data_IF_225051673771
#
_entry.id   IF_225051673771
#
_cell.length_a   1.000
_cell.length_b   1.000
_cell.length_c   1.000
_cell.angle_alpha   90.00
_cell.angle_beta   90.00
_cell.angle_gamma   90.00
#
_symmetry.space_group_name_H-M   'P 1'
#
loop_
_entity.id
_entity.type
_entity.pdbx_description
1 polymer ?
#
# COMPACT_ATOMS: atom_id res chain seq x y z
N UNK A 1 -15.29 11.65 10.48
CA UNK A 1 -13.70 12.28 11.25
C UNK A 1 -14.67 13.62 12.41
N UNK A 2 -15.09 14.32 11.96
CA UNK A 2 -15.73 15.38 12.98
C UNK A 2 -17.32 15.33 12.52
N UNK A 3 -17.87 14.61 13.46
CA UNK A 3 -19.21 14.77 14.31
C UNK A 3 -19.27 15.86 15.12
N UNK A 4 -20.70 15.88 14.97
CA UNK A 4 -20.83 17.61 16.08
C UNK A 4 -20.57 17.19 17.51
N UNK A 5 -20.24 15.87 17.91
CA UNK A 5 -20.12 15.26 18.92
C UNK A 5 -19.18 14.89 19.19
N UNK A 6 -17.73 15.70 18.51
CA UNK A 6 -16.35 15.03 18.60
C UNK A 6 -15.69 15.68 20.34
N UNK A 7 -16.01 15.05 21.11
CA UNK A 7 -15.21 15.16 22.60
C UNK A 7 -14.41 15.45 22.28
N UNK A 8 -13.28 15.23 21.20
CA UNK A 8 -11.86 15.11 21.20
C UNK A 8 -11.44 16.85 20.67
N UNK A 9 -12.39 16.88 19.85
CA UNK A 9 -12.54 18.70 19.03
C UNK A 9 -13.16 19.92 19.93
N UNK A 10 -13.63 19.07 20.55
CA UNK A 10 -14.47 20.40 21.56
C UNK A 10 -13.39 20.64 22.73
N UNK A 11 -12.28 19.65 23.33
CA UNK A 11 -11.58 19.52 24.19
C UNK A 11 -10.84 20.57 23.63
N UNK A 12 -10.29 20.45 22.44
CA UNK A 12 -9.58 21.30 22.28
C UNK A 12 -9.77 22.55 22.00
N UNK A 13 -10.80 22.97 21.13
CA UNK A 13 -11.82 24.18 21.47
C UNK A 13 -11.23 25.05 22.56
N UNK A 14 -11.38 24.32 23.78
CA UNK A 14 -11.97 24.87 24.77
C UNK A 14 -10.41 25.42 25.92
N UNK A 15 -9.56 25.10 25.05
CA UNK A 15 -8.49 25.37 25.70
C UNK A 15 -7.23 26.55 25.35
N UNK A 16 -7.16 27.42 26.69
CA UNK A 16 -6.24 28.89 26.13
C UNK A 16 -5.03 28.49 25.51
N UNK A 17 -4.96 29.25 24.30
CA UNK A 17 -4.16 28.95 23.20
C UNK A 17 -2.48 29.72 23.75
N UNK A 18 -2.35 29.10 25.05
CA UNK A 18 -0.71 29.45 25.93
C UNK A 18 -0.15 28.19 26.09
N UNK A 19 -0.42 27.40 25.44
CA UNK A 19 0.23 26.22 25.15
C UNK A 19 0.08 25.08 24.34
N UNK A 20 1.28 24.82 23.51
CA UNK A 20 0.71 23.57 22.60
C UNK A 20 0.28 22.49 22.60
N UNK A 21 -0.96 22.30 22.77
CA UNK A 21 -1.75 20.82 23.06
C UNK A 21 -0.83 19.86 22.39
N UNK A 22 -0.49 18.67 23.15
CA UNK A 22 -0.07 17.41 22.33
C UNK A 22 -1.11 16.19 22.78
N UNK A 23 -1.21 16.04 21.60
CA UNK A 23 -2.03 14.64 21.06
C UNK A 23 -1.06 13.06 21.29
N UNK A 24 -1.29 12.17 22.03
CA UNK A 24 -0.50 11.03 21.95
C UNK A 24 -1.00 10.42 21.17
N UNK A 25 -0.18 9.91 19.95
CA UNK A 25 -1.26 8.68 19.03
C UNK A 25 0.03 7.73 19.25
N UNK A 26 -0.20 6.58 19.96
CA UNK A 26 0.80 5.13 20.96
C UNK A 26 0.95 4.60 19.61
N UNK A 27 -0.42 4.17 18.65
CA UNK A 27 -0.43 3.33 17.85
C UNK A 27 -0.20 3.60 16.59
N UNK A 28 0.23 4.46 16.16
CA UNK A 28 0.56 5.05 14.91
C UNK A 28 1.96 5.35 14.58
N UNK A 29 2.16 4.74 13.59
CA UNK A 29 3.46 4.58 13.20
C UNK A 29 4.22 5.88 12.90
N UNK A 30 5.34 6.57 13.33
CA UNK A 30 5.56 8.25 13.10
C UNK A 30 6.21 8.33 11.66
N UNK A 31 6.98 7.15 11.26
CA UNK A 31 7.05 7.94 10.06
C UNK A 31 5.74 8.05 8.90
N UNK A 32 5.15 6.73 9.19
CA UNK A 32 3.65 7.14 8.15
C UNK A 32 3.33 8.38 8.37
N UNK A 33 2.90 8.76 9.61
CA UNK A 33 2.57 10.08 9.79
C UNK A 33 3.02 11.26 9.32
N UNK A 34 4.79 11.11 9.55
CA UNK A 34 5.35 12.28 8.88
C UNK A 34 4.93 12.67 7.21
N UNK A 35 4.98 11.36 6.96
CA UNK A 35 5.08 11.37 5.16
C UNK A 35 3.53 12.24 5.04
N UNK A 36 2.42 11.55 5.74
CA UNK A 36 1.30 12.31 5.64
C UNK A 36 0.98 13.64 5.68
N UNK A 37 1.15 14.12 7.05
CA UNK A 37 1.44 15.66 7.11
C UNK A 37 2.40 16.34 5.97
N UNK A 38 3.78 15.63 5.60
CA UNK A 38 4.42 16.49 4.31
C UNK A 38 3.59 16.44 2.94
N UNK A 39 2.54 15.44 2.97
CA UNK A 39 1.59 15.62 1.99
C UNK A 39 0.74 16.65 2.08
N UNK A 40 0.12 16.70 3.74
CA UNK A 40 -0.84 17.62 3.49
C UNK A 40 -0.28 19.11 3.83
N UNK A 41 1.00 19.18 3.85
CA UNK A 41 1.57 20.81 4.04
C UNK A 41 2.12 21.00 2.80
N UNK A 42 2.22 20.51 1.81
CA UNK A 42 2.71 20.61 0.13
C UNK A 42 4.12 20.26 0.38
N UNK A 43 4.66 19.77 1.68
CA UNK A 43 6.17 19.40 1.37
C UNK A 43 7.10 18.50 0.33
N UNK A 44 6.48 18.82 -0.92
CA UNK A 44 6.87 18.13 -2.20
C UNK A 44 8.50 17.39 -1.67
N UNK A 45 9.51 18.06 -1.51
CA UNK A 45 10.86 18.02 -1.27
C UNK A 45 11.06 16.77 -0.32
N UNK A 46 10.41 16.64 1.23
CA UNK A 46 10.70 15.92 1.74
C UNK A 46 9.60 14.15 1.58
N UNK A 47 8.87 14.14 0.16
CA UNK A 47 8.08 12.96 -0.12
C UNK A 47 8.76 12.16 -0.39
N UNK A 48 8.81 10.73 -0.27
CA UNK A 48 8.98 9.90 -0.53
C UNK A 48 9.23 9.09 -2.20
N UNK A 49 8.18 10.23 -3.18
CA UNK A 49 8.62 10.11 -4.19
C UNK A 49 9.99 10.69 -4.69
N UNK A 50 10.25 11.51 -4.00
CA UNK A 50 11.57 12.04 -4.07
C UNK A 50 13.28 11.44 -3.34
N UNK A 51 12.42 10.81 -2.25
CA UNK A 51 13.32 10.44 -1.32
C UNK A 51 14.06 8.55 -1.30
N UNK A 52 13.05 8.00 -2.34
CA UNK A 52 12.64 6.71 -2.42
C UNK A 52 11.55 6.12 -1.45
N UNK A 53 10.38 5.92 -2.31
CA UNK A 53 9.49 5.28 -1.86
C UNK A 53 9.45 3.72 -1.69
N UNK A 54 9.61 3.00 -0.62
CA UNK A 54 9.47 1.15 -0.67
C UNK A 54 8.35 0.30 -0.70
N UNK A 55 8.21 -0.62 -0.70
CA UNK A 55 7.24 -1.34 -0.21
C UNK A 55 6.54 -1.08 0.81
N UNK A 56 7.38 -2.08 1.65
CA UNK A 56 7.65 -1.72 3.10
C UNK A 56 7.08 -0.22 4.04
N UNK A 57 7.49 0.91 3.51
CA UNK A 57 6.77 2.12 3.72
C UNK A 57 5.66 2.87 2.79
N UNK A 58 4.94 1.67 1.73
CA UNK A 58 3.89 2.12 1.29
C UNK A 58 2.60 1.22 2.06
N UNK A 59 2.97 0.09 2.39
CA UNK A 59 2.01 -0.66 3.24
C UNK A 59 2.00 0.17 4.91
N UNK A 60 3.15 0.69 5.35
CA UNK A 60 2.49 1.39 6.30
C UNK A 60 1.88 2.52 6.97
N UNK A 61 2.31 3.57 5.68
CA UNK A 61 1.66 4.72 4.92
C UNK A 61 -0.15 4.33 5.00
N UNK A 62 -0.60 2.80 3.96
CA UNK A 62 -2.06 3.15 3.25
C UNK A 62 -2.67 3.04 4.78
N UNK A 63 -2.48 2.12 5.29
CA UNK A 63 -3.99 2.02 6.42
C UNK A 63 -3.82 3.29 7.45
N UNK A 64 -2.76 4.01 7.45
CA UNK A 64 -2.81 5.62 8.17
C UNK A 64 -3.91 6.65 7.64
N UNK A 65 -3.63 6.55 6.15
CA UNK A 65 -4.53 6.98 5.51
C UNK A 65 -5.72 6.77 5.21
N UNK A 66 -6.19 5.70 5.67
CA UNK A 66 -7.87 4.92 5.78
C UNK A 66 -8.17 5.55 7.10
N UNK A 67 -7.28 5.16 8.14
CA UNK A 67 -7.87 5.45 9.90
C UNK A 67 -7.92 6.88 9.81
N UNK A 68 -7.41 7.53 9.07
CA UNK A 68 -7.79 9.71 9.17
C UNK A 68 -8.56 10.06 7.93
N UNK A 69 -9.26 8.94 7.28
CA UNK A 69 -10.02 8.90 6.27
C UNK A 69 -9.27 9.82 4.96
N UNK A 70 -8.35 10.07 5.27
CA UNK A 70 -6.90 10.64 4.00
C UNK A 70 -7.04 10.17 2.57
N UNK A 71 -7.46 8.78 2.31
CA UNK A 71 -7.54 8.26 1.17
C UNK A 71 -7.38 9.15 -0.46
N UNK A 72 -8.57 9.83 -0.36
CA UNK A 72 -9.14 10.72 -1.24
C UNK A 72 -7.94 11.71 -1.58
N UNK A 73 -7.49 12.38 -0.39
CA UNK A 73 -6.48 13.32 -0.25
C UNK A 73 -5.34 13.05 -0.83
N UNK A 74 -4.57 11.77 -1.05
CA UNK A 74 -3.36 11.25 -1.25
C UNK A 74 -3.86 10.49 -2.25
N UNK A 75 -4.77 10.20 -2.98
CA UNK A 75 -4.99 9.66 -4.29
C UNK A 75 -4.04 10.06 -5.49
N UNK A 76 -3.74 10.90 -5.76
CA UNK A 76 -2.96 11.59 -6.54
C UNK A 76 -1.57 11.01 -6.34
N UNK A 77 -0.92 11.76 -4.84
CA UNK A 77 0.94 10.87 -4.92
C UNK A 77 0.62 9.40 -4.70
N UNK A 78 -0.58 8.61 -4.45
CA UNK A 78 -0.28 7.29 -4.11
C UNK A 78 -0.53 6.55 -5.38
N UNK A 79 -1.16 7.37 -6.68
CA UNK A 79 -0.99 6.87 -8.02
C UNK A 79 0.26 6.87 -8.55
N UNK A 80 1.11 7.74 -8.65
CA UNK A 80 2.25 8.32 -9.02
C UNK A 80 3.28 6.88 -8.36
N UNK A 81 3.34 6.95 -6.83
CA UNK A 81 3.93 5.89 -6.31
C UNK A 81 3.53 4.40 -6.76
N UNK A 82 2.44 4.06 -7.16
CA UNK A 82 2.32 2.96 -7.60
C UNK A 82 2.56 2.48 -8.97
N UNK A 83 2.70 3.77 -10.02
CA UNK A 83 3.80 3.57 -11.20
C UNK A 83 5.18 3.33 -10.93
N UNK A 84 5.71 3.65 -10.10
CA UNK A 84 6.95 2.95 -9.74
C UNK A 84 7.21 1.71 -8.95
N UNK A 85 6.20 1.73 -7.87
CA UNK A 85 6.22 0.30 -7.09
C UNK A 85 5.88 -0.95 -7.78
N UNK A 86 5.07 -1.04 -8.66
CA UNK A 86 4.51 -2.00 -9.38
C UNK A 86 5.57 -3.13 -10.05
N UNK A 87 6.63 -2.10 -10.86
CA UNK A 87 7.77 -2.82 -11.58
C UNK A 87 8.32 -3.46 -10.75
N UNK A 88 8.51 -3.66 -9.39
CA UNK A 88 9.01 -3.98 -8.44
C UNK A 88 8.70 -5.16 -7.65
N UNK A 89 7.22 -5.35 -7.36
CA UNK A 89 6.57 -5.73 -7.03
C UNK A 89 6.72 -7.33 -7.91
N UNK A 90 7.94 -8.07 -7.85
CA UNK A 90 7.62 -9.21 -8.60
C UNK A 90 7.74 -10.87 -7.34
N UNK A 91 7.58 -10.84 -6.47
CA UNK A 91 6.99 -11.62 -5.27
C UNK A 91 6.12 -11.58 -4.97
N UNK A 92 5.13 -12.93 -4.67
CA UNK A 92 3.99 -12.98 -4.59
C UNK A 92 3.19 -12.51 -3.09
N UNK A 93 4.38 -12.24 -2.28
CA UNK A 93 4.10 -11.66 -0.99
C UNK A 93 3.89 -9.82 -1.31
N UNK A 94 5.18 -9.31 -2.30
CA UNK A 94 5.28 -8.23 -2.41
C UNK A 94 3.53 -7.55 -2.99
N UNK A 95 3.17 -8.66 -4.13
CA UNK A 95 2.03 -7.80 -4.86
C UNK A 95 0.95 -7.91 -3.63
N UNK A 96 0.87 -8.94 -2.75
CA UNK A 96 -0.34 -9.24 -1.68
C UNK A 96 0.06 -7.39 -0.70
N UNK A 97 1.06 -7.45 -0.51
CA UNK A 97 1.11 -5.92 0.18
C UNK A 97 0.36 -4.89 -0.53
N UNK A 98 1.18 -4.23 -1.85
CA UNK A 98 0.82 -3.41 -2.72
C UNK A 98 -0.57 -3.58 -2.81
N UNK A 99 -1.37 -4.61 -3.43
CA UNK A 99 -2.53 -5.12 -3.23
C UNK A 99 -3.25 -4.31 -1.93
N UNK A 100 -3.15 -4.67 -0.69
CA UNK A 100 -3.42 -4.61 0.53
C UNK A 100 -3.65 -2.93 0.92
N UNK A 101 -2.68 -2.55 0.20
CA UNK A 101 -2.01 -0.84 0.65
C UNK A 101 -3.02 -0.28 -0.39
N UNK A 102 -3.50 -0.73 -1.08
CA UNK A 102 -4.06 0.20 -2.49
C UNK A 102 -5.76 0.07 -2.30
N UNK A 103 -5.85 -1.18 -1.46
CA UNK A 103 -7.32 -1.37 -0.58
C UNK A 103 -8.07 -0.15 0.28
N UNK A 104 -6.77 -0.15 1.37
CA UNK A 104 -6.96 1.08 1.89
C UNK A 104 -6.77 2.64 1.28
N UNK A 105 -6.37 2.62 0.46
CA UNK A 105 -6.48 4.19 -0.02
C UNK A 105 -7.19 4.33 -1.40
N UNK A 106 -8.46 3.42 -1.28
CA UNK A 106 -9.89 3.32 -1.91
C UNK A 106 -9.46 4.23 -3.69
N UNK A 107 -8.27 3.21 -4.37
CA UNK A 107 -8.00 3.84 -5.62
C UNK A 107 -8.61 2.53 -6.56
N UNK A 108 -10.07 2.64 -7.10
CA UNK A 108 -10.55 1.70 -8.12
C UNK A 108 -9.71 1.03 -9.28
N UNK A 109 -9.05 2.41 -9.68
CA UNK A 109 -8.30 1.96 -10.67
C UNK A 109 -6.73 1.09 -10.75
N UNK A 110 -6.13 1.68 -9.58
CA UNK A 110 -4.92 0.87 -9.34
C UNK A 110 -5.53 -0.71 -8.84
N UNK A 111 -6.72 -0.68 -8.63
CA UNK A 111 -6.80 -2.18 -7.83
C UNK A 111 -6.97 -2.87 -8.72
N UNK A 112 -8.28 -2.79 -10.13
CA UNK A 112 -8.48 -3.26 -11.18
C UNK A 112 -7.13 -3.48 -12.06
N UNK A 113 -6.31 -3.10 -11.97
CA UNK A 113 -4.71 -3.26 -13.13
C UNK A 113 -4.15 -3.81 -12.19
N UNK A 114 -3.95 -3.88 -10.66
CA UNK A 114 -3.32 -4.93 -10.17
C UNK A 114 -3.87 -6.37 -10.07
N UNK A 115 -5.39 -6.23 -9.59
CA UNK A 115 -6.09 -7.99 -10.11
C UNK A 115 -6.10 -8.12 -11.28
N UNK A 116 -5.80 -7.79 -12.48
CA UNK A 116 -5.57 -8.17 -13.90
C UNK A 116 -4.31 -8.74 -13.90
N UNK A 117 -2.89 -8.03 -13.48
CA UNK A 117 -1.85 -8.79 -13.60
C UNK A 117 -1.37 -9.53 -12.81
N UNK A 118 -2.34 -9.67 -11.59
CA UNK A 118 -2.36 -10.77 -10.79
C UNK A 118 -2.84 -12.34 -11.03
N UNK A 119 -3.68 -12.43 -11.51
CA UNK A 119 -4.64 -13.38 -12.69
C UNK A 119 -3.88 -13.93 -13.32
N UNK A 120 -3.30 -12.65 -14.50
CA UNK A 120 -2.52 -12.96 -15.86
C UNK A 120 -1.27 -13.79 -15.41
N UNK A 121 -0.62 -13.90 -14.03
CA UNK A 121 0.71 -14.40 -13.60
C UNK A 121 0.15 -15.46 -12.88
N UNK A 122 -0.93 -15.63 -12.30
CA UNK A 122 -1.07 -16.94 -11.44
C UNK A 122 -1.24 -17.94 -12.76
N UNK A 123 -2.31 -17.63 -13.87
CA UNK A 123 -2.69 -18.34 -15.06
C UNK A 123 -1.14 -18.88 -15.29
N UNK A 124 -0.02 -17.69 -15.99
CA UNK A 124 0.98 -18.65 -16.56
C UNK A 124 2.14 -19.02 -15.50
N UNK A 125 1.93 -19.03 -14.17
CA UNK A 125 2.67 -19.80 -13.59
C UNK A 125 2.31 -21.64 -13.15
N UNK A 126 0.56 -21.45 -13.71
CA UNK A 126 -0.25 -22.49 -13.47
C UNK A 126 0.02 -23.68 -14.62
N UNK A 127 -0.12 -22.79 -15.76
CA UNK A 127 0.54 -23.38 -17.07
C UNK A 127 2.25 -23.56 -17.08
N UNK A 128 3.09 -23.03 -16.39
CA UNK A 128 4.42 -23.31 -16.31
C UNK A 128 4.59 -24.65 -15.34
N UNK A 129 4.26 -24.62 -14.21
CA UNK A 129 3.79 -25.81 -13.38
C UNK A 129 3.13 -26.96 -14.15
N UNK A 130 2.16 -26.83 -14.95
CA UNK A 130 1.65 -28.11 -15.62
C UNK A 130 2.40 -28.71 -16.95
N UNK A 131 3.11 -27.64 -17.64
CA UNK A 131 3.71 -27.86 -18.50
C UNK A 131 5.09 -28.76 -18.00
N UNK A 132 5.37 -28.01 -16.70
CA UNK A 132 6.86 -28.80 -16.61
C UNK A 132 6.70 -30.32 -15.68
N UNK A 133 5.39 -30.57 -15.43
CA UNK A 133 4.96 -31.76 -14.71
C UNK A 133 5.15 -32.66 -15.56
N UNK A 134 4.02 -31.83 -16.88
CA UNK A 134 4.11 -32.78 -18.11
C UNK A 134 5.28 -33.52 -18.68
N UNK A 135 6.22 -32.20 -18.94
CA UNK A 135 7.73 -32.70 -19.81
C UNK A 135 8.79 -33.78 -18.55
N UNK A 136 8.23 -33.91 -17.04
CA UNK A 136 9.35 -34.36 -16.27
C UNK A 136 8.58 -35.56 -16.27
N UNK A 137 7.54 -36.05 -15.95
CA UNK A 137 6.70 -36.87 -16.27
C UNK A 137 7.32 -38.37 -17.19
N UNK A 138 7.34 -37.29 -18.59
CA UNK A 138 7.23 -38.28 -19.94
C UNK A 138 8.63 -38.49 -19.99
N UNK A 139 9.67 -37.57 -19.19
CA UNK A 139 10.91 -38.27 -19.54
C UNK A 139 11.47 -39.30 -18.14
N UNK A 140 10.77 -39.46 -17.46
CA UNK A 140 10.50 -40.27 -16.24
C UNK A 140 9.95 -41.46 -16.64
N UNK A 141 8.95 -41.98 -18.17
CA UNK A 141 8.32 -42.70 -17.95
C UNK A 141 8.94 -43.07 -19.48
N UNK A 142 10.10 -42.32 -20.16
CA UNK A 142 11.26 -43.04 -21.01
C UNK A 142 11.65 -43.62 -20.29
N UNK A 143 12.40 -43.27 -18.92
CA UNK A 143 13.88 -43.94 -18.54
C UNK A 143 13.24 -45.15 -17.72
N UNK A 144 12.23 -45.66 -17.54
CA UNK A 144 12.01 -46.58 -16.93
C UNK A 144 11.72 -48.04 -17.90
N UNK A 145 11.95 -47.90 -19.56
CA UNK A 145 12.00 -49.14 -20.10
C UNK A 145 13.24 -49.47 -20.52
N UNK A 146 14.31 -49.89 -20.32
CA UNK A 146 15.55 -50.64 -20.06
C UNK A 146 15.85 -51.01 -18.69
#
# INVERSE_FOLDING_TARGET
>A
MFSPNCTEGDSLSQKTLDKAYEIALPDDDPAAMEILFNILQFQNEALPAVIGLTIPTFRDFAPVCDKYNYAKAVSFISSVWLEDLLPHAHGRGELWVVFAAVSFLDNPTAFLLLTKESIVKSVERFLDRRLGVILTSSLLSNCTLH
#
